data_IF_180272537648
#
_entry.id   IF_180272537648
#
_cell.length_a   1.000
_cell.length_b   1.000
_cell.length_c   1.000
_cell.angle_alpha   90.00
_cell.angle_beta   90.00
_cell.angle_gamma   90.00
#
_symmetry.space_group_name_H-M   'P 1'
#
loop_
_entity.id
_entity.type
_entity.pdbx_description
1 polymer ?
#
# COMPACT_ATOMS: atom_id res chain seq x y z
N UNK A 1 4.87 -8.48 2.26
CA UNK A 1 5.61 -9.83 2.81
C UNK A 1 4.98 -11.45 2.78
N UNK A 2 3.74 -11.47 2.34
CA UNK A 2 2.80 -12.58 2.20
C UNK A 2 2.04 -12.77 1.01
N UNK A 3 2.45 -11.77 0.07
CA UNK A 3 1.69 -11.86 -1.32
C UNK A 3 2.70 -12.90 -2.04
N UNK A 4 1.68 -13.62 -2.72
CA UNK A 4 2.68 -14.27 -3.89
C UNK A 4 2.53 -13.36 -5.28
N UNK A 5 4.12 -13.49 -5.58
CA UNK A 5 4.50 -12.37 -6.38
C UNK A 5 4.31 -11.20 -6.35
N UNK A 6 4.92 -10.89 -5.24
CA UNK A 6 5.11 -9.39 -4.61
C UNK A 6 6.72 -9.38 -4.60
N UNK A 7 7.10 -8.66 -5.85
CA UNK A 7 8.71 -8.03 -5.74
C UNK A 7 9.28 -8.20 -4.24
N UNK A 8 9.15 -7.18 -3.57
CA UNK A 8 9.23 -7.42 -2.01
C UNK A 8 8.48 -6.58 -1.15
N UNK A 9 8.54 -6.78 0.46
CA UNK A 9 7.40 -6.99 1.14
C UNK A 9 8.04 -4.91 1.56
N UNK A 10 6.99 -4.01 0.51
CA UNK A 10 6.82 -2.76 1.14
C UNK A 10 6.42 -2.31 2.46
N UNK A 11 5.52 -2.79 3.61
CA UNK A 11 4.72 -2.57 4.03
C UNK A 11 5.75 -1.91 5.72
N UNK A 12 7.35 -2.51 5.59
CA UNK A 12 7.82 -1.60 6.86
C UNK A 12 7.97 -0.03 6.29
N UNK A 13 8.33 0.06 5.34
CA UNK A 13 8.48 1.29 4.21
C UNK A 13 7.12 1.99 4.39
N UNK A 14 6.12 1.84 4.17
CA UNK A 14 5.15 2.63 4.08
C UNK A 14 4.31 2.95 5.56
N UNK A 15 4.71 1.84 6.58
CA UNK A 15 4.74 2.31 7.69
C UNK A 15 5.52 3.14 8.30
N UNK A 16 6.65 3.59 8.25
CA UNK A 16 7.66 4.45 8.16
C UNK A 16 7.86 5.41 7.76
N UNK A 17 7.32 6.04 6.57
CA UNK A 17 6.30 6.49 6.00
C UNK A 17 5.28 7.44 6.31
N UNK A 18 4.60 6.09 7.23
CA UNK A 18 3.10 7.04 7.64
C UNK A 18 3.68 7.90 9.08
N UNK A 19 4.54 7.47 10.10
CA UNK A 19 5.12 7.93 11.04
C UNK A 19 5.56 9.12 10.66
N UNK A 20 6.26 9.55 9.74
CA UNK A 20 6.67 10.43 8.82
C UNK A 20 5.66 11.25 8.67
N UNK A 21 4.39 11.22 8.03
CA UNK A 21 3.75 11.77 7.81
C UNK A 21 2.72 12.42 9.19
N UNK A 22 2.71 11.65 9.95
CA UNK A 22 2.09 11.97 11.22
C UNK A 22 2.73 13.34 11.91
N UNK A 23 3.64 14.08 11.13
CA UNK A 23 4.86 14.80 11.81
C UNK A 23 4.19 16.11 11.19
N UNK A 24 3.74 16.01 10.11
CA UNK A 24 3.12 17.17 9.72
C UNK A 24 1.83 17.53 10.12
N UNK A 25 0.94 17.03 11.10
CA UNK A 25 -0.63 17.14 11.23
C UNK A 25 -0.38 18.37 12.38
N UNK A 26 0.54 19.40 12.91
CA UNK A 26 0.83 20.29 13.22
C UNK A 26 1.42 21.34 12.24
N UNK A 27 1.84 20.87 11.30
CA UNK A 27 2.32 22.05 9.96
C UNK A 27 1.81 22.83 9.77
N UNK A 28 1.76 23.18 8.21
CA UNK A 28 1.37 24.25 7.32
C UNK A 28 -0.43 23.27 6.80
N UNK A 29 -1.05 24.40 6.35
CA UNK A 29 -2.52 23.27 6.17
C UNK A 29 -2.33 23.38 4.54
N UNK A 30 -2.66 21.67 4.42
CA UNK A 30 -2.85 21.39 2.85
C UNK A 30 -3.60 21.79 1.90
N UNK A 31 -3.95 22.28 1.15
CA UNK A 31 -5.06 22.44 -0.03
C UNK A 31 -6.30 21.48 0.37
N UNK A 32 -5.43 20.20 0.39
CA UNK A 32 -6.26 18.95 0.15
C UNK A 32 -5.68 17.92 1.13
N UNK A 33 -5.99 16.63 1.17
CA UNK A 33 -5.59 15.57 1.67
C UNK A 33 -4.22 15.02 0.81
N UNK A 34 -3.06 14.84 1.16
CA UNK A 34 -1.99 13.85 0.53
C UNK A 34 -2.19 12.82 0.97
N UNK A 35 -2.27 11.81 -0.02
CA UNK A 35 -1.82 10.43 0.10
C UNK A 35 -0.99 9.64 -0.64
N UNK A 36 -0.41 9.21 0.51
CA UNK A 36 0.72 8.12 -0.29
C UNK A 36 0.58 7.08 -0.15
N UNK A 37 0.65 5.81 -1.66
CA UNK A 37 1.01 4.39 -1.39
C UNK A 37 2.20 3.79 -2.15
N UNK A 38 1.84 2.77 -1.59
CA UNK A 38 2.71 1.24 -1.77
C UNK A 38 2.26 0.71 -2.56
N UNK A 39 3.05 -0.35 -4.26
CA UNK A 39 2.51 -1.03 -4.50
C UNK A 39 3.69 -2.27 -4.39
N UNK A 40 3.58 -3.30 -4.18
CA UNK A 40 4.73 -3.86 -3.99
C UNK A 40 4.56 -5.59 -5.31
N UNK A 41 3.61 -5.39 -5.63
CA UNK A 41 2.99 -6.36 -7.23
C UNK A 41 3.64 -5.67 -8.20
N UNK A 42 2.94 -6.30 -9.87
CA UNK A 42 3.15 -5.46 -10.84
C UNK A 42 1.38 -5.39 -11.07
N UNK A 43 0.84 -6.08 -10.64
CA UNK A 43 -0.77 -5.97 -10.51
C UNK A 43 -0.76 -4.66 -10.09
N UNK A 44 0.08 -3.66 -9.39
CA UNK A 44 -0.54 -2.20 -8.88
C UNK A 44 -2.10 -2.29 -8.06
N UNK A 45 -2.39 -3.21 -7.29
CA UNK A 45 -3.30 -2.99 -6.51
C UNK A 45 -3.88 -2.10 -6.00
N UNK A 46 -2.86 -1.22 -5.14
CA UNK A 46 -3.04 0.11 -4.68
C UNK A 46 -3.10 1.55 -4.90
N UNK A 47 -2.60 1.25 -6.69
CA UNK A 47 -2.73 2.13 -7.78
C UNK A 47 -1.85 2.74 -7.26
N UNK A 48 -1.00 2.89 -7.22
CA UNK A 48 0.15 4.07 -6.86
C UNK A 48 0.47 4.59 -7.79
N UNK A 49 0.09 4.49 -9.40
CA UNK A 49 0.17 5.57 -10.59
C UNK A 49 -1.00 6.35 -10.33
N UNK A 50 -2.02 6.49 -9.34
CA UNK A 50 -2.90 7.10 -8.96
C UNK A 50 -3.39 8.13 -7.86
N UNK A 51 -2.06 7.57 -6.86
CA UNK A 51 -1.76 8.69 -6.01
C UNK A 51 -1.57 9.63 -6.24
N UNK A 52 -1.76 10.48 -4.97
CA UNK A 52 -1.30 12.38 -4.85
C UNK A 52 0.45 11.55 -4.69
N UNK A 53 1.22 10.69 -4.20
CA UNK A 53 2.44 10.62 -4.47
C UNK A 53 2.56 8.68 -4.56
N UNK A 54 2.49 8.62 -5.19
CA UNK A 54 2.80 6.26 -5.29
C UNK A 54 4.29 6.24 -5.67
N UNK A 55 4.34 5.35 -4.84
CA UNK A 55 5.99 4.16 -5.04
C UNK A 55 5.21 3.38 -5.62
N UNK A 56 5.68 2.43 -6.58
CA UNK A 56 5.86 1.25 -7.35
C UNK A 56 6.86 0.26 -6.91
N UNK A 57 6.89 -0.92 -6.57
CA UNK A 57 7.97 -1.37 -6.16
C UNK A 57 8.76 -2.18 -7.89
N UNK A 58 9.84 -2.64 -7.61
CA UNK A 58 10.37 -3.30 -8.88
C UNK A 58 11.16 -4.49 -8.54
N UNK A 59 11.36 -5.45 -9.45
CA UNK A 59 12.20 -6.34 -9.17
C UNK A 59 13.58 -6.29 -9.08
N UNK A 60 14.51 -4.89 -8.95
CA UNK A 60 15.55 -4.81 -8.76
C UNK A 60 15.29 -4.61 -7.14
N UNK A 61 14.45 -4.29 -6.48
CA UNK A 61 14.31 -3.68 -5.39
C UNK A 61 14.10 -2.28 -4.56
N UNK A 62 13.67 -1.64 -6.17
CA UNK A 62 13.96 -0.23 -6.01
C UNK A 62 12.52 0.39 -5.88
N UNK A 63 12.10 1.53 -6.60
CA UNK A 63 10.42 1.86 -6.66
C UNK A 63 10.65 3.00 -7.48
N UNK A 64 9.58 3.03 -8.87
CA UNK A 64 8.85 4.09 -9.71
C UNK A 64 8.42 5.04 -8.85
N UNK A 65 8.62 5.87 -8.93
CA UNK A 65 7.99 6.96 -8.14
C UNK A 65 6.62 8.03 -9.35
N UNK A 66 5.30 7.49 -8.72
CA UNK A 66 4.75 8.79 -9.55
C UNK A 66 3.80 9.86 -8.51
N UNK A 67 4.10 10.83 -9.38
CA UNK A 67 3.28 12.27 -8.36
C UNK A 67 2.46 12.74 -8.65
N UNK A 68 1.11 13.54 -8.21
CA UNK A 68 0.26 14.20 -8.73
C UNK A 68 -0.90 13.88 -9.65
N UNK A 69 -1.24 12.23 -9.40
CA UNK A 69 -2.33 11.20 -9.48
C UNK A 69 -3.75 11.43 -8.77
N UNK A 70 -4.39 10.98 -9.43
CA UNK A 70 -5.71 11.01 -9.23
C UNK A 70 -6.89 10.83 -9.85
N UNK A 71 -8.01 9.93 -8.86
CA UNK A 71 -9.31 9.21 -9.33
C UNK A 71 -10.35 11.18 -9.43
N UNK A 72 -11.66 10.38 -9.71
CA UNK A 72 -12.50 11.12 -9.47
C UNK A 72 -13.46 12.17 -11.04
N UNK A 73 -14.11 13.54 -10.59
CA UNK A 73 -14.51 13.63 -11.76
C UNK A 73 -13.38 14.13 -13.08
N UNK A 74 -12.60 14.62 -12.77
CA UNK A 74 -11.37 14.80 -13.72
C UNK A 74 -9.91 13.71 -13.50
N UNK A 75 -10.04 12.57 -13.74
CA UNK A 75 -8.81 11.44 -13.40
C UNK A 75 -7.66 12.41 -14.33
N UNK A 76 -6.84 11.80 -13.50
CA UNK A 76 -5.59 11.42 -14.32
C UNK A 76 -3.92 10.73 -13.65
N UNK A 77 -3.64 10.19 -14.05
CA UNK A 77 -2.39 9.52 -14.20
C UNK A 77 -1.32 10.21 -13.34
N UNK A 78 -0.93 9.96 -12.24
CA UNK A 78 0.61 10.52 -11.96
C UNK A 78 1.64 10.62 -13.09
N UNK A 79 2.25 11.55 -12.91
CA UNK A 79 3.61 11.88 -13.88
C UNK A 79 4.31 11.10 -12.90
N UNK A 80 5.53 9.84 -13.99
CA UNK A 80 6.47 9.47 -13.42
C UNK A 80 7.50 10.18 -12.98
N UNK A 81 8.16 10.78 -11.71
CA UNK A 81 8.87 11.87 -11.89
C UNK A 81 10.44 11.32 -11.44
N UNK A 82 10.60 10.06 -11.02
CA UNK A 82 11.83 9.24 -10.81
C UNK A 82 11.53 7.23 -11.42
N UNK A 83 12.52 6.78 -11.63
CA UNK A 83 12.48 5.54 -11.61
C UNK A 83 14.13 5.28 -10.89
N UNK A 84 13.93 3.70 -10.12
CA UNK A 84 15.08 3.29 -9.50
C UNK A 84 15.32 4.09 -8.33
N UNK A 85 14.49 4.21 -7.93
CA UNK A 85 14.61 5.09 -6.20
C UNK A 85 15.05 4.01 -5.21
N UNK A 86 16.10 4.14 -4.00
CA UNK A 86 16.50 3.25 -3.38
C UNK A 86 15.36 3.60 -1.92
N UNK A 87 15.23 2.60 -1.73
CA UNK A 87 14.34 2.70 -0.59
C UNK A 87 14.60 3.86 0.82
N UNK A 88 15.76 4.36 1.31
CA UNK A 88 16.09 4.99 1.93
C UNK A 88 15.89 6.62 1.60
N UNK A 89 15.91 7.02 -0.04
CA UNK A 89 15.51 7.78 -0.69
C UNK A 89 13.88 8.41 -0.03
N UNK A 90 12.73 7.65 0.17
CA UNK A 90 11.72 7.72 0.36
C UNK A 90 11.06 9.04 1.03
N UNK A 91 11.60 9.49 1.68
CA UNK A 91 10.69 10.46 2.40
C UNK A 91 11.82 11.57 1.94
N UNK A 92 12.42 11.73 1.31
CA UNK A 92 12.75 12.85 0.28
C UNK A 92 11.96 12.93 -1.06
N UNK A 93 11.27 12.33 -1.08
CA UNK A 93 10.12 12.34 -2.05
C UNK A 93 9.11 12.83 -1.53
N UNK A 94 8.66 12.35 -0.62
CA UNK A 94 7.13 12.64 0.80
C UNK A 94 7.05 14.04 0.65
N UNK A 95 8.55 14.43 1.26
CA UNK A 95 8.74 15.83 1.48
C UNK A 95 8.61 16.73 0.38
N UNK A 96 9.38 16.00 -0.56
CA UNK A 96 8.87 17.48 -1.90
C UNK A 96 7.85 17.51 -2.35
N UNK A 97 7.23 16.17 -2.56
CA UNK A 97 5.28 16.44 -2.33
C UNK A 97 4.84 17.23 -1.38
N UNK A 98 4.94 17.08 -0.53
CA UNK A 98 4.50 17.83 0.64
C UNK A 98 4.44 19.44 0.54
N UNK A 99 6.04 19.95 0.18
CA UNK A 99 6.40 21.45 -0.43
C UNK A 99 5.98 21.27 -1.47
N UNK A 100 6.38 20.45 -2.42
CA UNK A 100 4.89 20.66 -4.24
C UNK A 100 3.48 21.31 -4.04
N UNK A 101 2.83 20.48 -2.56
CA UNK A 101 1.55 21.14 -2.66
C UNK A 101 1.70 22.01 -2.04
N UNK A 102 2.00 22.48 -0.87
CA UNK A 102 2.11 23.83 0.33
C UNK A 102 2.33 25.09 -1.18
N UNK A 103 3.36 24.97 -2.07
CA UNK A 103 3.78 26.08 -3.02
C UNK A 103 2.88 25.89 -4.03
N UNK A 104 2.56 25.39 -4.96
CA UNK A 104 1.84 24.53 -6.02
C UNK A 104 0.33 24.22 -5.99
N UNK A 105 -0.15 24.19 -4.53
CA UNK A 105 -1.73 23.82 -4.64
C UNK A 105 -2.91 24.98 -4.64
N UNK A 106 -4.21 24.37 -4.69
CA UNK A 106 -5.36 25.64 -4.75
C UNK A 106 -5.66 25.52 -3.43
N UNK A 107 -5.51 26.81 -3.09
CA UNK A 107 -6.01 27.03 -1.54
C UNK A 107 -7.57 27.58 -1.99
N UNK A 108 -7.60 28.60 -2.73
CA UNK A 108 -9.19 29.26 -3.27
C UNK A 108 -10.41 28.44 -3.95
N UNK A 109 -9.85 27.51 -4.09
CA UNK A 109 -10.52 26.74 -5.23
C UNK A 109 -11.00 25.20 -4.76
N UNK A 110 -11.82 24.82 -4.02
CA UNK A 110 -12.02 23.70 -3.23
C UNK A 110 -12.17 22.60 -4.16
N UNK A 111 -12.36 22.73 -5.15
CA UNK A 111 -13.21 21.84 -6.63
C UNK A 111 -11.63 21.12 -7.51
N UNK A 112 -10.91 22.35 -7.30
CA UNK A 112 -9.91 22.11 -8.20
C UNK A 112 -8.23 22.03 -6.77
N UNK A 113 -8.60 21.50 -5.80
CA UNK A 113 -7.87 21.41 -4.58
C UNK A 113 -6.90 20.52 -4.54
N UNK A 114 -7.27 19.06 -5.55
CA UNK A 114 -6.29 18.00 -5.37
C UNK A 114 -4.98 17.99 -6.39
N UNK A 115 -3.91 17.26 -5.60
CA UNK A 115 -2.83 17.10 -6.50
C UNK A 115 -2.30 17.05 -8.45
N UNK A 116 -3.49 16.07 -8.67
CA UNK A 116 -3.29 15.89 -9.86
C UNK A 116 -4.02 17.24 -10.77
N UNK A 117 -4.89 18.56 -10.23
CA UNK A 117 -4.52 19.94 -11.49
C UNK A 117 -3.49 20.66 -10.98
N UNK A 118 -2.30 20.45 -10.00
CA UNK A 118 -0.92 21.55 -10.50
C UNK A 118 -0.99 20.72 -11.66
N UNK A 119 -0.90 19.31 -12.17
CA UNK A 119 -0.06 19.13 -13.49
C UNK A 119 -0.46 20.29 -14.69
N UNK A 120 -1.82 20.66 -15.05
CA UNK A 120 -2.10 21.67 -15.46
C UNK A 120 -1.61 22.88 -15.07
N UNK A 121 -1.87 23.39 -13.90
CA UNK A 121 -1.44 24.56 -13.12
C UNK A 121 0.02 25.01 -13.76
N UNK A 122 1.00 24.06 -13.54
CA UNK A 122 2.20 24.08 -13.77
C UNK A 122 2.67 23.83 -15.47
N UNK A 123 1.59 23.40 -16.28
CA UNK A 123 1.73 23.40 -17.95
C UNK A 123 1.89 22.50 -18.86
N UNK A 124 1.87 21.42 -17.74
CA UNK A 124 1.97 19.87 -18.16
C UNK A 124 2.39 18.58 -17.59
N UNK A 125 2.69 18.02 -18.07
CA UNK A 125 3.05 16.95 -17.40
C UNK A 125 5.01 16.63 -17.06
N UNK A 126 5.57 17.31 -18.13
CA UNK A 126 7.06 17.53 -18.31
C UNK A 126 7.29 18.70 -17.37
N UNK A 127 6.65 19.96 -17.79
CA UNK A 127 6.77 21.03 -16.58
C UNK A 127 6.83 20.70 -15.41
N UNK A 128 5.33 19.85 -15.05
CA UNK A 128 5.32 19.17 -13.60
C UNK A 128 6.64 18.39 -12.96
N UNK A 129 6.96 17.79 -13.91
CA UNK A 129 8.60 16.27 -13.14
C UNK A 129 9.49 17.79 -13.17
N UNK A 130 9.82 18.64 -14.06
CA UNK A 130 10.78 19.82 -13.81
C UNK A 130 10.74 20.50 -12.40
N UNK A 131 9.52 21.08 -12.25
CA UNK A 131 9.68 21.72 -10.86
C UNK A 131 9.41 20.60 -9.67
N UNK A 132 8.95 19.60 -9.85
CA UNK A 132 8.72 18.62 -8.69
C UNK A 132 10.49 18.11 -8.44
N UNK A 133 11.33 17.58 -9.45
CA UNK A 133 12.81 17.45 -8.83
C UNK A 133 13.42 18.64 -8.99
N UNK A 134 13.05 19.89 -9.13
CA UNK A 134 13.88 21.22 -8.40
C UNK A 134 13.73 21.25 -6.80
N UNK A 135 12.15 21.14 -7.25
CA UNK A 135 11.94 21.01 -5.63
C UNK A 135 12.59 19.61 -4.60
N UNK A 136 12.84 18.77 -5.09
CA UNK A 136 13.61 17.31 -4.68
C UNK A 136 14.71 17.45 -4.28
N UNK A 137 15.58 18.53 -5.34
CA UNK A 137 16.75 19.03 -4.90
C UNK A 137 17.05 20.15 -3.90
N UNK A 138 16.19 20.79 -3.79
CA UNK A 138 16.06 21.90 -2.97
C UNK A 138 15.69 20.96 -1.36
N UNK A 139 14.95 20.04 -1.20
CA UNK A 139 15.22 19.58 -0.18
C UNK A 139 15.99 18.56 0.29
N UNK A 140 16.92 17.73 -0.78
CA UNK A 140 18.02 17.33 -0.46
C UNK A 140 19.51 17.99 -0.04
N UNK A 141 19.25 19.72 -0.52
CA UNK A 141 20.26 20.50 -0.55
C UNK A 141 20.15 21.22 1.16
N UNK A 142 18.53 21.56 1.40
CA UNK A 142 18.54 21.81 2.75
C UNK A 142 19.54 20.37 4.50
N UNK A 143 19.80 19.82 4.16
CA UNK A 143 20.67 18.76 5.12
C UNK A 143 19.80 18.28 6.40
N UNK A 144 18.77 18.39 6.54
CA UNK A 144 17.58 17.65 6.45
C UNK A 144 17.98 15.74 6.37
N UNK A 145 19.12 15.48 7.19
CA UNK A 145 18.97 13.90 7.57
C UNK A 145 17.86 13.08 7.40
N UNK A 146 16.94 13.39 5.98
CA UNK A 146 15.74 12.45 6.34
C UNK A 146 16.17 10.65 6.07
N UNK A 147 16.29 9.97 7.41
CA UNK A 147 16.27 8.47 7.86
C UNK A 147 15.39 7.85 8.01
N UNK A 148 14.65 6.91 7.19
CA UNK A 148 13.69 6.08 7.90
C UNK A 148 14.01 5.49 8.72
N UNK A 149 13.27 5.42 9.55
CA UNK A 149 13.16 4.32 10.93
C UNK A 149 12.35 3.06 10.70
N UNK A 150 13.16 2.12 10.51
CA UNK A 150 12.09 1.06 10.32
C UNK A 150 12.07 0.42 12.12
N UNK A 151 10.91 -0.44 12.36
CA UNK A 151 11.25 -0.78 13.66
C UNK A 151 11.15 -2.70 13.22
N UNK A 152 11.84 -3.35 14.07
CA UNK A 152 12.60 -4.51 13.62
C UNK A 152 11.34 -5.35 14.00
N UNK A 153 10.05 -4.64 14.15
CA UNK A 153 8.73 -6.21 14.30
C UNK A 153 8.61 -6.26 12.95
N UNK A 154 8.67 -4.72 12.06
CA UNK A 154 7.66 -4.39 10.95
C UNK A 154 8.89 -5.14 9.94
N UNK A 155 9.66 -5.76 9.73
CA UNK A 155 10.74 -6.49 8.63
C UNK A 155 10.31 -7.87 8.91
N UNK A 156 9.59 -8.50 10.14
CA UNK A 156 9.25 -9.76 10.14
C UNK A 156 7.73 -10.02 10.09
N UNK A 157 7.47 -8.89 9.29
CA UNK A 157 5.80 -9.18 9.46
C UNK A 157 5.82 -10.22 7.62
N UNK A 158 5.58 -11.40 8.40
CA UNK A 158 5.39 -12.37 7.35
C UNK A 158 6.46 -13.66 7.60
N UNK A 159 7.33 -13.67 8.93
CA UNK A 159 7.71 -14.77 9.41
C UNK A 159 6.46 -15.33 10.98
N UNK A 160 5.75 -16.14 10.32
CA UNK A 160 4.89 -17.06 11.43
C UNK A 160 6.15 -17.25 13.02
N UNK A 161 6.06 -16.19 13.80
CA UNK A 161 7.03 -16.07 14.65
C UNK A 161 6.24 -17.63 15.98
N UNK A 162 6.73 -18.72 15.56
CA UNK A 162 6.12 -19.79 16.14
C UNK A 162 5.63 -21.38 15.48
N UNK A 163 5.97 -21.12 14.39
CA UNK A 163 5.15 -22.56 13.14
C UNK A 163 6.86 -23.62 13.04
N UNK A 164 7.00 -24.05 13.91
CA UNK A 164 7.81 -25.45 13.65
C UNK A 164 7.74 -25.95 11.91
N UNK A 165 9.09 -25.74 11.21
CA UNK A 165 9.10 -26.62 9.88
C UNK A 165 8.63 -27.86 9.74
N UNK A 166 7.50 -27.71 8.95
CA UNK A 166 7.17 -29.18 8.37
C UNK A 166 7.86 -28.70 7.04
N UNK A 167 8.84 -30.02 6.91
CA UNK A 167 9.16 -30.23 5.77
C UNK A 167 8.94 -30.92 4.89
N UNK A 168 7.95 -29.72 3.75
CA UNK A 168 7.65 -30.74 2.44
C UNK A 168 8.48 -30.31 1.62
N UNK A 169 9.19 -30.75 0.85
CA UNK A 169 9.44 -30.23 -0.45
C UNK A 169 8.34 -30.57 -1.78
N UNK A 170 7.90 -29.62 -1.99
CA UNK A 170 7.01 -29.58 -3.60
C UNK A 170 7.79 -28.74 -3.94
N UNK A 171 8.38 -28.24 -5.15
CA UNK A 171 8.06 -27.85 -5.95
C UNK A 171 6.95 -27.12 -6.77
N UNK A 172 6.59 -26.03 -6.64
CA UNK A 172 5.35 -25.20 -7.50
C UNK A 172 5.99 -24.04 -8.25
N UNK A 173 5.71 -24.15 -9.52
CA UNK A 173 6.11 -23.35 -10.32
C UNK A 173 5.03 -21.92 -9.87
N UNK A 174 5.75 -20.85 -9.77
CA UNK A 174 5.50 -19.82 -9.48
C UNK A 174 4.47 -19.34 -10.52
N UNK A 175 3.17 -19.50 -10.55
CA UNK A 175 2.19 -18.70 -11.63
C UNK A 175 1.43 -17.69 -10.02
N UNK A 176 1.34 -16.24 -10.43
CA UNK A 176 0.60 -14.95 -9.70
C UNK A 176 -0.09 -15.64 -8.82
N UNK A 177 -1.41 -14.51 -7.90
CA UNK A 177 -1.89 -15.37 -7.40
C UNK A 177 -2.85 -16.03 -7.52
N UNK A 178 -3.10 -17.25 -8.06
CA UNK A 178 -3.79 -18.25 -8.46
C UNK A 178 -4.75 -18.27 -7.25
N UNK A 179 -6.09 -18.32 -6.95
CA UNK A 179 -7.05 -18.97 -6.37
C UNK A 179 -6.74 -20.48 -6.51
N UNK A 180 -6.06 -21.08 -5.07
CA UNK A 180 -6.08 -22.33 -4.59
C UNK A 180 -7.02 -23.61 -4.96
N UNK A 181 -8.12 -22.64 -4.88
CA UNK A 181 -9.08 -23.74 -4.72
C UNK A 181 -10.64 -23.20 -5.41
N UNK A 182 -10.88 -24.79 -6.70
CA UNK A 182 -12.27 -24.40 -7.12
C UNK A 182 -13.91 -24.54 -6.65
N UNK A 183 -13.32 -25.29 -5.40
CA UNK A 183 -14.52 -25.28 -4.77
C UNK A 183 -15.73 -24.23 -4.65
N UNK A 184 -17.06 -24.20 -4.46
CA UNK A 184 -18.05 -23.45 -3.83
C UNK A 184 -18.01 -23.03 -2.62
N UNK A 185 -17.62 -21.51 -2.51
CA UNK A 185 -17.10 -20.67 -1.60
C UNK A 185 -15.50 -20.60 -1.20
N UNK A 186 -14.58 -21.17 -2.06
CA UNK A 186 -13.11 -21.07 -1.95
C UNK A 186 -12.56 -20.17 -2.71
N UNK A 187 -13.19 -19.25 -3.64
CA UNK A 187 -12.54 -18.21 -4.67
C UNK A 187 -12.31 -17.02 -4.27
N UNK A 188 -12.38 -17.05 -2.85
CA UNK A 188 -11.41 -15.72 -1.82
C UNK A 188 -10.66 -16.54 -1.41
N UNK A 189 -9.89 -17.64 -1.24
CA UNK A 189 -8.63 -17.87 -0.74
C UNK A 189 -7.58 -17.87 -1.54
N UNK A 190 -6.37 -17.23 -0.90
CA UNK A 190 -5.54 -17.23 -1.59
C UNK A 190 -4.38 -17.65 -0.95
N UNK A 191 -3.28 -18.89 -1.48
CA UNK A 191 -2.23 -18.86 -0.51
C UNK A 191 -0.75 -17.95 -0.68
N UNK A 192 -0.21 -17.94 0.37
CA UNK A 192 0.54 -16.53 1.14
C UNK A 192 2.12 -17.44 0.50
N UNK A 193 2.97 -16.93 0.26
CA UNK A 193 4.47 -17.32 0.13
C UNK A 193 4.90 -18.14 1.35
N UNK A 194 4.25 -18.27 2.85
CA UNK A 194 4.74 -18.89 3.41
C UNK A 194 3.83 -20.40 3.49
N UNK A 195 4.18 -21.78 3.26
CA UNK A 195 3.86 -22.63 2.87
C UNK A 195 2.91 -22.98 3.87
N UNK A 196 1.64 -23.16 3.49
CA UNK A 196 0.97 -24.20 4.62
C UNK A 196 -0.08 -22.72 5.42
N UNK A 197 0.14 -21.44 4.46
CA UNK A 197 -0.49 -20.54 4.91
C UNK A 197 -1.12 -19.30 4.07
N UNK A 198 -2.95 -19.19 4.00
CA UNK A 198 -3.86 -18.77 3.10
C UNK A 198 -4.14 -17.51 3.93
N UNK A 199 -4.38 -16.71 2.84
CA UNK A 199 -5.17 -15.47 3.18
C UNK A 199 -6.97 -15.61 2.64
N UNK A 200 -7.62 -14.93 3.45
CA UNK A 200 -9.20 -14.89 3.08
C UNK A 200 -9.35 -13.45 2.22
N UNK A 201 -9.93 -13.16 1.34
CA UNK A 201 -10.31 -12.09 1.16
C UNK A 201 -11.91 -11.79 1.07
N UNK A 202 -12.48 -10.58 1.76
CA UNK A 202 -13.55 -10.32 2.30
C UNK A 202 -14.15 -8.84 1.31
N UNK A 203 -15.00 -8.91 0.75
CA UNK A 203 -15.31 -7.62 0.06
C UNK A 203 -17.10 -6.84 0.20
N UNK A 204 -17.09 -6.41 1.42
CA UNK A 204 -18.40 -6.26 1.47
C UNK A 204 -19.28 -5.42 0.55
N UNK A 205 -20.60 -5.61 0.11
CA UNK A 205 -21.36 -4.92 -0.53
C UNK A 205 -21.29 -3.73 -0.06
N UNK A 206 -20.97 -2.80 -1.00
CA UNK A 206 -20.78 -1.24 -0.65
C UNK A 206 -19.51 -0.54 0.01
N UNK A 207 -19.00 -1.71 0.58
CA UNK A 207 -17.90 -1.70 1.01
C UNK A 207 -17.68 -1.21 2.53
N UNK A 208 -19.40 -1.28 3.22
CA UNK A 208 -19.74 -0.88 4.56
C UNK A 208 -19.95 -2.47 5.14
N UNK A 209 -18.99 -3.35 5.51
CA UNK A 209 -19.38 -4.02 6.16
C UNK A 209 -20.50 -3.97 7.74
N UNK A 210 -21.21 -4.75 7.80
CA UNK A 210 -22.34 -5.25 9.18
C UNK A 210 -21.23 -5.45 10.07
N UNK A 211 -21.57 -4.00 11.59
CA UNK A 211 -20.64 -4.63 12.87
C UNK A 211 -20.44 -5.78 12.93
N UNK A 212 -21.42 -6.43 13.29
CA UNK A 212 -21.82 -7.69 13.63
C UNK A 212 -21.13 -9.27 12.89
N UNK A 213 -20.59 -8.64 11.40
CA UNK A 213 -19.38 -9.38 10.64
C UNK A 213 -18.27 -9.57 11.89
N UNK A 214 -17.83 -8.08 12.13
CA UNK A 214 -16.24 -8.29 12.92
C UNK A 214 -16.47 -8.56 14.09
N UNK A 215 -17.60 -9.01 15.21
CA UNK A 215 -17.99 -9.62 16.33
C UNK A 215 -17.72 -10.65 16.03
N UNK A 216 -18.21 -11.19 15.06
CA UNK A 216 -18.12 -13.09 14.45
C UNK A 216 -17.48 -13.38 13.81
N UNK A 217 -16.38 -12.68 13.48
CA UNK A 217 -15.20 -12.58 13.20
C UNK A 217 -14.04 -12.62 14.19
N UNK A 218 -14.10 -11.71 14.87
CA UNK A 218 -13.21 -12.02 16.27
C UNK A 218 -13.33 -12.99 16.75
N UNK A 219 -14.66 -13.42 17.22
CA UNK A 219 -14.68 -14.91 17.72
C UNK A 219 -14.08 -16.03 17.23
N UNK A 220 -13.68 -16.34 15.93
CA UNK A 220 -13.48 -16.95 15.14
C UNK A 220 -11.50 -16.67 14.93
N UNK A 221 -11.03 -15.28 15.20
CA UNK A 221 -9.33 -15.03 14.62
C UNK A 221 -8.54 -15.11 15.24
N UNK A 222 -9.09 -14.86 16.54
CA UNK A 222 -8.55 -14.64 18.04
C UNK A 222 -7.89 -15.82 18.74
N UNK A 223 -8.60 -16.94 18.11
CA UNK A 223 -8.14 -18.56 18.54
C UNK A 223 -7.34 -19.08 17.32
N UNK A 224 -6.80 -18.49 16.56
CA UNK A 224 -6.03 -18.74 15.42
C UNK A 224 -4.97 -17.90 15.68
N UNK A 225 -3.42 -18.86 15.90
CA UNK A 225 -2.14 -17.85 15.97
C UNK A 225 -1.98 -17.20 14.71
N UNK A 226 -1.43 -15.82 15.12
CA UNK A 226 -0.55 -15.54 14.43
C UNK A 226 -1.80 -14.91 13.14
N UNK A 227 -3.36 -15.50 13.13
CA UNK A 227 -4.20 -14.28 12.30
C UNK A 227 -4.42 -12.91 12.43
N UNK A 228 -4.34 -12.45 11.59
CA UNK A 228 -4.31 -11.18 11.42
C UNK A 228 -5.66 -10.34 10.45
N UNK A 229 -5.64 -8.74 10.36
CA UNK A 229 -7.15 -8.50 9.59
C UNK A 229 -6.23 -7.56 8.74
N UNK A 230 -6.44 -7.32 7.42
CA UNK A 230 -5.32 -6.39 6.65
C UNK A 230 -6.30 -5.66 6.07
N UNK A 231 -6.73 -4.08 5.79
CA UNK A 231 -7.42 -3.35 5.89
C UNK A 231 -7.07 -2.85 3.66
N UNK A 232 -7.46 -3.24 2.81
CA UNK A 232 -7.32 -2.67 1.45
C UNK A 232 -7.73 -1.35 0.86
N UNK A 233 -7.10 -0.70 -0.10
CA UNK A 233 -7.63 0.48 -0.85
C UNK A 233 -8.97 0.42 -1.35
N UNK A 234 -9.94 -1.03 -1.77
CA UNK A 234 -10.88 -0.99 -2.23
C UNK A 234 -11.95 -1.08 -1.25
N UNK A 235 -11.75 -1.14 -0.52
CA UNK A 235 -12.57 -0.78 0.87
C UNK A 235 -12.81 -2.92 1.08
N UNK A 236 -12.42 -3.50 0.78
CA UNK A 236 -11.88 -4.98 1.10
C UNK A 236 -11.35 -4.78 2.13
N UNK A 237 -10.99 -6.30 2.58
CA UNK A 237 -9.84 -6.99 3.75
C UNK A 237 -9.51 -7.93 3.33
N UNK A 238 -8.50 -8.74 4.09
CA UNK A 238 -8.01 -9.83 4.17
C UNK A 238 -8.23 -10.35 5.88
N UNK A 239 -8.32 -11.66 5.65
CA UNK A 239 -7.51 -12.33 7.19
C UNK A 239 -6.77 -13.08 6.78
N UNK A 240 -5.12 -13.09 7.43
CA UNK A 240 -4.15 -13.37 6.50
C UNK A 240 -3.44 -14.45 8.05
N UNK A 241 -2.78 -15.28 7.28
CA UNK A 241 -2.23 -16.51 8.19
C UNK A 241 -2.88 -17.18 8.73
N UNK A 242 -4.30 -18.00 7.95
CA UNK A 242 -5.05 -18.98 8.46
C UNK A 242 -4.53 -20.41 7.33
N UNK A 243 -4.73 -21.56 8.67
CA UNK A 243 -4.23 -22.58 7.98
C UNK A 243 -5.23 -23.22 7.39
N UNK A 244 -4.94 -24.29 6.43
CA UNK A 244 -6.43 -25.26 6.19
C UNK A 244 -7.49 -25.38 6.87
N UNK A 245 -7.44 -25.87 8.24
CA UNK A 245 -8.06 -25.85 9.04
C UNK A 245 -9.00 -25.05 9.20
N UNK A 246 -8.18 -23.70 9.22
CA UNK A 246 -9.28 -22.45 10.16
C UNK A 246 -9.76 -21.96 8.82
N UNK A 247 -9.68 -22.42 7.30
CA UNK A 247 -10.52 -21.58 6.22
C UNK A 247 -11.54 -21.39 6.25
N UNK A 248 -12.67 -22.88 6.81
CA UNK A 248 -13.95 -23.31 6.97
C UNK A 248 -14.49 -22.26 7.96
N UNK A 249 -14.40 -22.50 9.22
CA UNK A 249 -14.37 -21.01 10.16
C UNK A 249 -14.60 -19.32 9.98
N UNK A 250 -13.36 -19.15 9.39
CA UNK A 250 -13.27 -17.84 8.70
C UNK A 250 -14.23 -17.46 7.34
N UNK A 251 -14.06 -17.97 6.36
CA UNK A 251 -15.50 -18.16 5.19
C UNK A 251 -16.96 -18.15 5.65
N UNK A 252 -16.91 -19.10 6.80
CA UNK A 252 -18.44 -18.80 7.34
C UNK A 252 -18.97 -17.46 8.19
N UNK A 253 -17.88 -16.78 8.80
CA UNK A 253 -17.78 -15.48 9.74
C UNK A 253 -17.90 -14.59 8.74
N UNK A 254 -17.19 -14.62 7.47
CA UNK A 254 -16.72 -13.75 6.66
C UNK A 254 -18.37 -13.61 5.62
N UNK A 255 -19.62 -14.44 5.97
CA UNK A 255 -20.31 -14.64 4.41
C UNK A 255 -21.39 -13.21 5.11
N UNK A 256 -21.53 -12.46 4.19
CA UNK A 256 -22.45 -11.42 4.03
C UNK A 256 -23.25 -11.62 2.91
#
# INVERSE_FOLDING_TARGET
>A
GIENGEYFNVLPWALAAADYLMTYIKGPKLPRKLKVGFSNTPANLTHATFRDLGFAAREDGTFDVYSAGGLGNNPAFGVKVAEKVEKDQILYYIEAMHQMFLTYGNYENRAKARSRYMQQTLGGAEQYKAAFLEKLKEVKTQGKGLTLQLSGDEMECGTAAGLSTCSHDTEQENNGPTAVFTAPGRNRVYAQKQPGLYSVLCHPVGGTPDPVLFVNLYKVICDIPGAQLRLCPDESFYVINCREEDLGPVLHATKG
#
